data_IF_852779637040
#
_entry.id   IF_852779637040
#
_cell.length_a   1.000
_cell.length_b   1.000
_cell.length_c   1.000
_cell.angle_alpha   90.00
_cell.angle_beta   90.00
_cell.angle_gamma   90.00
#
_symmetry.space_group_name_H-M   'P 1'
#
loop_
_entity.id
_entity.type
_entity.pdbx_description
1 polymer ?
#
# COMPACT_ATOMS: atom_id res chain seq x y z
N UNK A 1 0.38 -3.28 95.26
CA UNK A 1 1.34 -4.37 94.51
C UNK A 1 0.11 -4.54 93.44
N UNK A 2 0.49 -3.30 92.27
CA UNK A 2 -0.79 -3.93 91.30
C UNK A 2 -0.12 -4.34 89.71
N UNK A 3 -0.26 -5.43 89.23
CA UNK A 3 0.45 -5.86 87.93
C UNK A 3 -0.74 -5.96 87.45
N UNK A 4 -0.02 -4.38 85.93
CA UNK A 4 -0.38 -4.43 84.88
C UNK A 4 -0.21 -5.58 83.42
N UNK A 5 -1.52 -6.39 83.03
CA UNK A 5 -1.25 -7.07 82.03
C UNK A 5 -1.28 -5.93 80.40
N UNK A 6 -0.24 -6.70 79.54
CA UNK A 6 -0.63 -5.96 78.41
C UNK A 6 -0.83 -6.66 77.87
N UNK A 7 -2.01 -6.86 76.93
CA UNK A 7 -2.19 -7.98 76.01
C UNK A 7 -1.49 -7.26 74.29
N UNK A 8 -0.73 -7.71 73.82
CA UNK A 8 0.44 -7.94 71.83
C UNK A 8 -1.06 -8.49 71.37
N UNK A 9 -1.46 -7.41 70.56
CA UNK A 9 -2.70 -7.49 69.60
C UNK A 9 -1.55 -8.11 68.32
N UNK A 10 -1.34 -9.30 67.71
CA UNK A 10 -1.10 -9.79 66.65
C UNK A 10 -2.00 -9.47 65.30
N UNK A 11 -1.75 -8.36 64.48
CA UNK A 11 -2.61 -7.86 63.48
C UNK A 11 -1.82 -8.50 62.23
N UNK A 12 -2.55 -9.61 62.09
CA UNK A 12 -1.93 -10.40 60.84
C UNK A 12 -2.79 -9.80 58.82
N UNK A 13 -1.69 -8.96 58.43
CA UNK A 13 -2.09 -8.86 57.33
C UNK A 13 -2.10 -9.70 56.01
N UNK A 14 -3.05 -9.48 56.22
CA UNK A 14 -3.20 -10.47 54.72
C UNK A 14 -3.04 -10.03 53.58
N UNK A 15 -1.96 -10.37 52.39
CA UNK A 15 -1.40 -9.76 51.22
C UNK A 15 -2.56 -10.71 49.94
N UNK A 16 -3.34 -9.51 49.45
CA UNK A 16 -4.19 -10.29 48.06
C UNK A 16 -2.96 -9.92 47.55
N UNK A 17 -2.67 -11.07 46.63
CA UNK A 17 -2.20 -11.51 45.31
C UNK A 17 -2.46 -11.32 44.55
N UNK A 18 -2.86 -10.26 43.45
CA UNK A 18 -3.55 -9.38 42.56
C UNK A 18 -2.97 -10.38 41.40
N UNK A 19 -3.29 -11.95 40.90
CA UNK A 19 -2.58 -12.60 39.93
C UNK A 19 -3.29 -11.56 38.73
N UNK A 20 -2.74 -10.71 37.71
CA UNK A 20 -2.74 -10.39 36.64
C UNK A 20 -3.38 -11.97 35.42
N UNK A 21 -4.26 -11.63 35.46
CA UNK A 21 -4.67 -12.62 34.22
C UNK A 21 -4.28 -11.97 32.98
N UNK A 22 -2.83 -11.90 32.51
CA UNK A 22 -3.07 -11.66 30.88
C UNK A 22 -3.51 -12.71 30.05
N UNK A 23 -4.35 -11.63 29.47
CA UNK A 23 -5.42 -12.26 28.20
C UNK A 23 -4.44 -12.73 27.25
N UNK A 24 -4.48 -14.10 27.05
CA UNK A 24 -3.76 -14.49 25.94
C UNK A 24 -4.76 -13.90 24.65
N UNK A 25 -4.24 -12.82 24.35
CA UNK A 25 -4.60 -12.57 22.98
C UNK A 25 -4.54 -13.81 22.11
N UNK A 26 -5.67 -14.09 21.38
CA UNK A 26 -5.27 -15.50 20.14
C UNK A 26 -4.37 -14.99 19.27
N UNK A 27 -3.33 -15.48 19.00
CA UNK A 27 -2.36 -15.86 18.10
C UNK A 27 -2.60 -15.45 16.74
N UNK A 28 -2.46 -14.06 16.26
CA UNK A 28 -3.68 -13.70 15.15
C UNK A 28 -3.31 -14.87 14.06
N UNK A 29 -4.24 -15.44 13.52
CA UNK A 29 -4.61 -15.97 12.20
C UNK A 29 -4.52 -14.75 11.27
N UNK A 30 -3.04 -15.18 10.18
CA UNK A 30 -2.81 -14.49 9.38
C UNK A 30 -3.97 -13.77 8.90
N UNK A 31 -3.84 -12.88 7.50
CA UNK A 31 -5.32 -12.20 7.02
C UNK A 31 -5.61 -13.09 6.01
N UNK A 32 -7.03 -13.11 6.01
CA UNK A 32 -7.81 -13.75 4.58
C UNK A 32 -7.41 -12.52 3.53
N UNK A 33 -7.73 -13.36 2.27
CA UNK A 33 -7.96 -12.85 1.14
C UNK A 33 -9.20 -11.73 0.72
N UNK A 34 -9.86 -12.30 1.75
CA UNK A 34 -11.37 -11.60 1.71
C UNK A 34 -11.50 -10.10 2.76
N UNK A 35 -10.14 -10.23 3.54
CA UNK A 35 -10.68 -9.19 4.70
C UNK A 35 -10.60 -8.42 3.96
N UNK A 36 -11.53 -6.77 5.10
CA UNK A 36 -11.80 -5.11 4.81
C UNK A 36 -10.76 -4.38 4.92
N UNK A 37 -10.53 -3.55 4.37
CA UNK A 37 -9.65 -2.60 4.13
C UNK A 37 -9.15 -2.37 5.02
N UNK A 38 -9.82 -2.07 6.21
CA UNK A 38 -9.25 -1.54 7.37
C UNK A 38 -8.71 -2.36 8.55
N UNK A 39 -8.79 -3.90 7.84
CA UNK A 39 -8.71 -5.12 9.24
C UNK A 39 -7.70 -4.53 9.79
N UNK A 40 -7.22 -4.98 10.88
CA UNK A 40 -5.90 -4.64 11.59
C UNK A 40 -4.95 -6.05 10.91
N UNK A 41 -3.38 -5.66 10.55
CA UNK A 41 -2.65 -6.60 10.15
C UNK A 41 -1.32 -6.58 11.10
N UNK A 42 -1.16 -7.25 11.52
CA UNK A 42 0.37 -7.88 12.76
C UNK A 42 1.26 -7.28 11.73
N UNK A 43 2.62 -6.53 11.71
CA UNK A 43 3.87 -6.37 11.22
C UNK A 43 4.42 -7.01 10.60
N UNK A 44 5.10 -7.09 9.36
CA UNK A 44 5.97 -8.61 9.71
C UNK A 44 6.95 -8.64 8.25
N UNK A 45 8.19 -9.08 8.12
CA UNK A 45 9.07 -9.28 7.60
C UNK A 45 8.32 -9.39 6.32
N UNK A 46 8.75 -8.80 4.86
CA UNK A 46 8.19 -9.15 3.55
C UNK A 46 9.91 -9.95 3.54
N UNK A 47 10.73 -9.18 2.84
CA UNK A 47 12.12 -9.81 3.00
C UNK A 47 12.86 -8.65 2.86
N UNK A 48 14.31 -9.21 3.54
CA UNK A 48 15.79 -8.20 3.41
C UNK A 48 15.36 -7.23 4.49
N UNK A 49 15.60 -6.43 4.39
CA UNK A 49 14.88 -4.76 4.89
C UNK A 49 13.47 -4.27 4.35
N UNK A 50 12.36 -4.89 4.07
CA UNK A 50 11.52 -4.54 3.67
C UNK A 50 10.50 -5.20 4.68
N UNK A 51 9.35 -4.40 5.01
CA UNK A 51 8.40 -4.48 6.27
C UNK A 51 6.78 -4.34 5.99
N UNK A 52 5.96 -5.75 5.97
CA UNK A 52 4.66 -5.11 5.81
C UNK A 52 4.69 -4.15 7.36
N UNK A 53 3.65 -3.32 6.38
CA UNK A 53 3.12 -1.95 7.68
C UNK A 53 1.39 -2.06 7.80
N UNK A 54 0.77 -2.27 6.71
CA UNK A 54 -0.24 -2.02 6.50
C UNK A 54 -1.56 -2.58 7.02
N UNK A 55 -2.88 -3.13 6.23
CA UNK A 55 -3.80 -3.48 7.19
C UNK A 55 -4.06 -4.83 6.28
N UNK A 56 -4.86 -5.88 6.53
CA UNK A 56 -4.96 -7.38 5.97
C UNK A 56 -5.63 -6.68 4.82
N UNK A 57 -6.46 -5.94 4.53
CA UNK A 57 -6.94 -5.37 3.13
C UNK A 57 -5.91 -4.62 2.23
N UNK A 58 -5.55 -3.67 2.27
CA UNK A 58 -4.49 -2.84 1.64
C UNK A 58 -3.35 -2.67 2.44
N UNK A 59 -1.96 -2.84 1.35
CA UNK A 59 -0.65 -2.98 1.74
C UNK A 59 0.17 -1.69 2.01
N UNK A 60 0.79 -1.14 2.86
CA UNK A 60 1.56 -0.24 2.96
C UNK A 60 3.27 -1.15 3.47
N UNK A 61 4.11 -0.48 3.17
CA UNK A 61 5.61 -1.55 3.33
C UNK A 61 6.66 -0.32 4.01
N UNK A 62 7.39 -0.67 4.46
CA UNK A 62 8.52 0.21 4.97
C UNK A 62 9.42 -0.34 4.42
N UNK A 63 10.57 0.10 4.05
CA UNK A 63 11.92 -0.36 3.04
C UNK A 63 12.74 0.79 4.46
N UNK A 64 13.62 -0.32 4.96
CA UNK A 64 14.52 0.59 6.11
C UNK A 64 15.95 0.86 6.22
N UNK A 65 16.46 1.22 6.62
CA UNK A 65 18.46 2.02 6.99
C UNK A 65 18.82 2.81 7.93
N UNK A 66 19.77 2.33 8.51
CA UNK A 66 20.17 3.44 9.65
C UNK A 66 20.12 4.74 9.22
N UNK A 67 20.09 5.33 8.06
CA UNK A 67 20.12 6.35 6.96
C UNK A 67 18.62 6.69 7.55
N UNK A 68 17.76 5.67 7.59
CA UNK A 68 16.18 6.35 7.34
C UNK A 68 15.42 5.88 6.88
N UNK A 69 14.16 5.81 6.51
CA UNK A 69 13.29 4.47 5.90
C UNK A 69 12.61 5.72 4.91
N UNK A 70 12.03 4.34 4.22
CA UNK A 70 10.87 5.03 3.10
C UNK A 70 9.92 4.34 3.08
N UNK A 71 8.65 4.85 3.52
CA UNK A 71 6.98 4.30 3.36
C UNK A 71 6.51 4.38 1.95
N UNK A 72 6.16 3.37 1.57
CA UNK A 72 5.52 2.81 0.41
C UNK A 72 4.34 2.52 1.01
N UNK A 73 3.05 3.63 0.04
CA UNK A 73 1.50 3.52 0.34
C UNK A 73 0.91 4.04 1.63
N UNK A 74 -0.30 4.46 1.92
CA UNK A 74 -0.79 4.77 2.96
C UNK A 74 -2.02 4.35 3.08
N UNK A 75 -2.49 3.61 2.70
CA UNK A 75 -3.78 3.49 2.84
C UNK A 75 -5.19 3.65 2.89
N UNK A 76 -6.27 3.86 3.21
CA UNK A 76 -7.12 4.28 3.73
C UNK A 76 -6.92 5.67 4.88
N UNK A 77 -7.94 6.21 4.97
CA UNK A 77 -7.82 7.30 5.54
C UNK A 77 -7.80 7.24 7.03
N UNK A 78 -8.53 6.05 7.38
CA UNK A 78 -8.67 5.04 8.62
C UNK A 78 -7.29 4.24 8.95
N UNK A 79 -6.34 3.97 8.28
CA UNK A 79 -5.38 3.13 8.20
C UNK A 79 -3.76 3.94 8.91
N UNK A 80 -4.07 5.05 9.17
CA UNK A 80 -2.31 6.05 9.37
C UNK A 80 -2.14 5.87 10.67
N UNK A 81 -2.90 5.65 11.61
CA UNK A 81 -2.51 5.54 13.35
C UNK A 81 -2.20 3.92 13.34
N UNK A 82 -3.19 3.10 12.88
CA UNK A 82 -2.21 1.36 12.34
C UNK A 82 -0.98 1.49 11.81
N UNK A 83 -0.93 1.96 11.22
CA UNK A 83 0.56 2.03 10.06
C UNK A 83 1.54 2.60 11.01
N UNK A 84 1.17 3.73 11.47
CA UNK A 84 2.34 4.27 12.99
C UNK A 84 2.89 3.18 14.08
N UNK A 85 1.58 2.67 14.61
CA UNK A 85 1.58 1.46 15.62
C UNK A 85 2.43 0.34 14.91
N UNK A 86 2.16 -0.06 13.74
CA UNK A 86 2.87 -0.97 12.95
C UNK A 86 4.23 -0.65 12.95
N UNK A 87 4.86 0.37 12.69
CA UNK A 87 6.26 0.95 12.49
C UNK A 87 6.79 0.69 13.92
N UNK A 88 6.16 1.01 15.00
CA UNK A 88 6.38 0.99 16.27
C UNK A 88 7.11 0.08 17.02
N UNK A 89 5.65 -1.17 16.64
CA UNK A 89 5.66 -2.45 16.75
C UNK A 89 6.74 -3.26 16.64
N UNK A 90 7.21 -2.71 15.28
CA UNK A 90 8.91 -2.88 14.57
C UNK A 90 9.82 -2.46 15.68
N UNK A 91 9.72 -2.02 16.06
CA UNK A 91 10.93 -1.36 16.96
C UNK A 91 11.44 0.16 16.10
N UNK A 92 11.09 0.56 15.13
CA UNK A 92 11.20 1.65 14.51
C UNK A 92 10.61 2.82 15.07
N UNK A 93 11.24 4.10 14.28
CA UNK A 93 10.72 5.58 14.93
C UNK A 93 9.69 6.15 13.78
N UNK A 94 9.02 6.35 13.38
CA UNK A 94 7.63 7.07 12.45
C UNK A 94 8.47 8.34 11.98
N UNK A 95 9.81 9.07 12.94
CA UNK A 95 10.16 10.04 13.11
C UNK A 95 11.14 9.60 12.01
N UNK A 96 12.28 8.92 11.91
CA UNK A 96 12.92 8.09 11.22
C UNK A 96 12.66 7.58 9.06
N UNK A 97 11.35 7.71 9.31
CA UNK A 97 10.95 7.81 8.18
C UNK A 97 11.28 8.87 7.36
N UNK A 98 11.85 9.11 5.76
CA UNK A 98 12.75 10.37 5.21
C UNK A 98 11.79 10.56 3.68
N UNK A 99 11.35 9.48 3.61
CA UNK A 99 10.73 9.91 2.30
C UNK A 99 9.14 8.85 2.41
N UNK A 100 8.12 9.73 1.01
CA UNK A 100 6.33 8.51 1.18
C UNK A 100 6.47 8.48 0.08
N UNK A 101 6.28 7.29 0.06
CA UNK A 101 5.94 7.06 -1.92
C UNK A 101 4.86 6.18 -1.81
N UNK A 102 3.87 6.56 -3.21
CA UNK A 102 2.25 5.75 -3.22
C UNK A 102 2.48 4.88 -4.54
N UNK A 103 1.12 4.27 -4.54
CA UNK A 103 0.94 3.35 -5.87
C UNK A 103 0.18 4.49 -6.45
N UNK A 104 -0.74 5.18 -6.55
CA UNK A 104 -1.91 5.92 -7.01
C UNK A 104 -2.78 6.20 -6.02
N UNK A 105 -3.45 7.69 -6.81
CA UNK A 105 -3.70 8.64 -5.67
C UNK A 105 -5.56 8.76 -4.89
N UNK A 106 -5.84 7.20 -5.22
CA UNK A 106 -7.60 6.89 -4.82
C UNK A 106 -7.35 6.80 -3.28
N UNK A 107 -7.92 7.01 -2.73
CA UNK A 107 -8.57 7.14 -1.32
C UNK A 107 -8.06 6.17 -0.51
N UNK A 108 -8.16 4.62 -0.76
CA UNK A 108 -7.98 3.78 -0.32
C UNK A 108 -6.18 3.50 -0.43
N UNK A 109 -5.35 4.39 -1.10
CA UNK A 109 -3.92 4.29 -1.24
C UNK A 109 -3.06 5.71 -1.01
N UNK A 110 -3.81 6.77 -0.96
CA UNK A 110 -3.10 7.56 -0.89
C UNK A 110 -4.22 8.68 0.46
N UNK A 111 -5.15 7.86 1.31
CA UNK A 111 -5.93 8.29 1.88
C UNK A 111 -5.28 8.90 3.42
N UNK A 112 -4.22 8.09 3.58
CA UNK A 112 -3.37 8.43 5.44
C UNK A 112 -1.93 9.66 5.30
N UNK A 113 -2.00 9.59 3.83
CA UNK A 113 -0.77 10.28 3.05
C UNK A 113 -0.56 11.92 3.82
N UNK A 114 -1.25 12.71 4.15
CA UNK A 114 -1.57 13.88 4.71
C UNK A 114 -1.19 13.39 6.49
N UNK A 115 -1.41 12.58 6.68
CA UNK A 115 -1.32 12.75 8.24
C UNK A 115 -0.42 11.80 8.53
N UNK A 116 0.08 10.74 7.82
CA UNK A 116 1.88 9.95 7.85
C UNK A 116 2.88 10.83 7.30
N UNK A 117 2.63 11.97 6.41
CA UNK A 117 3.14 13.18 6.56
C UNK A 117 3.50 14.03 7.79
N UNK A 118 2.72 14.62 8.24
CA UNK A 118 2.42 15.35 9.46
C UNK A 118 3.36 14.76 10.27
N UNK A 119 3.36 13.14 10.66
CA UNK A 119 3.74 12.61 12.02
C UNK A 119 4.77 11.89 11.58
N UNK A 120 5.55 11.96 10.29
CA UNK A 120 6.72 11.97 9.70
C UNK A 120 8.12 12.68 9.90
N UNK A 121 7.15 13.98 9.20
CA UNK A 121 8.07 15.10 8.14
C UNK A 121 8.12 15.29 7.19
N UNK A 122 8.06 13.89 6.88
CA UNK A 122 8.70 13.06 5.64
C UNK A 122 7.96 13.82 4.14
N UNK A 123 8.42 14.11 3.18
CA UNK A 123 7.93 14.86 1.79
C UNK A 123 7.10 13.45 1.34
N UNK A 124 6.20 13.84 0.40
CA UNK A 124 5.53 12.93 0.04
C UNK A 124 5.87 13.21 -1.77
N UNK A 125 6.64 11.83 -2.69
CA UNK A 125 7.19 12.06 -4.04
C UNK A 125 5.83 11.58 -4.62
N UNK A 126 5.46 12.45 -5.73
CA UNK A 126 4.44 12.02 -6.70
C UNK A 126 5.23 12.42 -8.01
N UNK A 127 4.56 11.50 -8.94
CA UNK A 127 4.86 11.86 -10.27
C UNK A 127 3.96 12.95 -10.67
N UNK A 128 4.60 13.99 -11.76
CA UNK A 128 3.42 15.10 -12.08
C UNK A 128 1.62 14.89 -12.11
N UNK A 129 1.72 13.60 -13.11
CA UNK A 129 0.23 13.62 -13.05
C UNK A 129 -0.96 13.33 -11.63
N UNK A 130 -0.26 12.70 -10.70
CA UNK A 130 -1.14 12.91 -9.56
C UNK A 130 -1.11 14.21 -8.69
N UNK A 131 0.07 15.35 -9.15
CA UNK A 131 0.51 16.19 -8.29
C UNK A 131 -0.88 17.53 -7.43
N UNK A 132 -1.69 17.72 -8.66
CA UNK A 132 -3.25 18.54 -8.29
C UNK A 132 -4.37 17.60 -7.38
N UNK A 133 -4.09 16.43 -7.78
CA UNK A 133 -5.15 15.84 -6.92
C UNK A 133 -4.90 15.58 -5.86
N UNK A 134 -3.47 15.59 -5.11
CA UNK A 134 -2.87 15.37 -3.96
C UNK A 134 -2.84 16.55 -3.07
N UNK A 135 -2.59 17.91 -4.19
CA UNK A 135 -2.97 18.99 -3.47
C UNK A 135 -4.08 19.85 -2.97
N UNK A 136 -5.11 19.53 -4.20
CA UNK A 136 -6.76 19.25 -3.70
C UNK A 136 -7.60 18.90 -2.82
N UNK A 137 -7.25 17.16 -3.11
CA UNK A 137 -7.83 16.25 -2.55
C UNK A 137 -8.87 15.69 -3.19
N UNK A 138 -8.89 16.29 -4.13
CA UNK A 138 -10.36 15.79 -5.00
C UNK A 138 -9.51 14.98 -6.29
N UNK A 139 -10.71 14.13 -6.89
CA UNK A 139 -9.72 13.31 -8.44
C UNK A 139 -9.79 14.46 -9.18
N UNK A 140 -8.83 13.99 -10.24
CA UNK A 140 -9.45 14.96 -11.80
C UNK A 140 -9.94 14.15 -13.00
N UNK A 141 -10.61 14.87 -13.54
CA UNK A 141 -11.39 14.22 -14.81
C UNK A 141 -10.49 13.62 -15.33
N UNK A 142 -9.47 13.38 -15.94
CA UNK A 142 -8.78 12.51 -16.39
C UNK A 142 -8.70 11.32 -16.09
N UNK A 143 -8.99 11.07 -14.56
CA UNK A 143 -9.38 9.87 -13.62
C UNK A 143 -10.27 9.03 -13.85
N UNK A 144 -10.28 7.61 -14.90
CA UNK A 144 -11.74 6.96 -14.83
C UNK A 144 -12.24 6.53 -13.82
N UNK A 145 -12.55 6.78 -12.59
CA UNK A 145 -13.54 6.77 -11.41
C UNK A 145 -13.53 8.36 -11.23
N UNK A 146 -13.45 9.40 -11.80
CA UNK A 146 -13.85 10.47 -11.45
C UNK A 146 -15.03 10.88 -11.01
N UNK A 147 -15.71 10.41 -10.66
CA UNK A 147 -17.51 10.25 -10.70
C UNK A 147 -17.62 9.37 -9.47
N UNK A 148 -16.76 8.54 -9.22
CA UNK A 148 -17.16 7.77 -7.85
C UNK A 148 -15.96 7.77 -6.74
N UNK A 149 -14.74 8.45 -7.31
CA UNK A 149 -13.64 8.61 -6.77
C UNK A 149 -13.93 9.44 -4.91
N UNK A 150 -13.66 9.07 -4.08
CA UNK A 150 -13.75 9.46 -2.66
C UNK A 150 -12.48 10.49 -2.70
N UNK A 151 -12.24 11.71 -1.78
CA UNK A 151 -12.00 12.91 -1.26
C UNK A 151 -10.53 12.10 -0.65
N UNK A 152 -9.49 12.33 -0.50
CA UNK A 152 -8.49 12.62 0.39
C UNK A 152 -8.39 13.78 1.12
N UNK A 153 -7.96 13.85 2.15
CA UNK A 153 -7.17 14.91 2.79
C UNK A 153 -5.71 15.32 2.64
N UNK A 154 -5.60 16.81 1.61
CA UNK A 154 -4.94 17.24 1.14
C UNK A 154 -3.40 17.35 1.35
N UNK A 155 -2.34 17.21 0.72
CA UNK A 155 -0.99 16.44 0.90
C UNK A 155 -0.27 18.13 1.00
N UNK A 156 0.25 18.54 1.93
CA UNK A 156 1.01 19.81 1.63
C UNK A 156 2.81 20.24 1.40
N UNK A 157 2.96 18.93 1.29
CA UNK A 157 4.63 19.13 0.95
C UNK A 157 4.96 17.52 0.16
N UNK A 158 5.05 18.34 -1.48
CA UNK A 158 4.97 17.34 -2.31
C UNK A 158 6.38 17.55 -2.92
N UNK A 159 7.03 16.75 -3.32
CA UNK A 159 8.24 16.22 -4.75
C UNK A 159 8.10 16.12 -5.46
N UNK A 160 8.01 17.03 -6.61
CA UNK A 160 7.85 16.17 -7.98
C UNK A 160 8.89 15.22 -8.65
N UNK A 161 8.54 14.30 -8.97
CA UNK A 161 9.06 13.03 -9.51
C UNK A 161 9.04 13.09 -10.61
N UNK A 162 10.17 12.85 -11.69
CA UNK A 162 10.51 12.10 -12.96
C UNK A 162 10.01 10.66 -13.03
N UNK A 163 9.48 10.43 -14.44
CA UNK A 163 8.33 8.88 -14.75
C UNK A 163 9.35 7.80 -14.07
N UNK A 164 10.43 7.97 -14.63
CA UNK A 164 12.07 6.50 -14.22
C UNK A 164 12.75 7.48 -12.94
N UNK A 165 12.30 8.28 -11.96
CA UNK A 165 12.80 9.00 -11.16
C UNK A 165 13.55 7.91 -10.03
N UNK A 166 14.20 8.26 -9.17
CA UNK A 166 14.48 7.42 -7.91
C UNK A 166 14.96 7.86 -6.43
N UNK A 167 14.01 7.88 -5.40
CA UNK A 167 14.08 8.45 -4.48
C UNK A 167 15.20 7.76 -4.10
N UNK A 168 15.60 8.60 -2.79
CA UNK A 168 16.94 7.62 -2.35
C UNK A 168 17.03 8.31 -1.14
N UNK A 169 17.29 7.63 -0.15
CA UNK A 169 17.53 7.74 1.38
C UNK A 169 18.10 6.81 1.85
N UNK A 170 20.00 6.95 2.66
CA UNK A 170 21.13 6.70 2.40
C UNK A 170 21.20 5.32 1.30
N UNK A 171 21.62 4.34 1.74
CA UNK A 171 21.46 3.45 0.74
C UNK A 171 20.69 2.57 0.06
N UNK A 172 19.30 3.34 0.19
CA UNK A 172 17.74 2.89 0.10
C UNK A 172 18.03 3.86 -1.49
N UNK A 173 17.37 3.11 -2.39
CA UNK A 173 17.40 3.57 -3.69
C UNK A 173 15.82 2.82 -4.19
N UNK A 174 14.71 3.42 -4.14
CA UNK A 174 13.31 3.13 -5.08
C UNK A 174 13.06 3.82 -6.11
N UNK A 175 12.98 2.79 -7.82
CA UNK A 175 12.65 3.76 -8.77
C UNK A 175 11.76 3.40 -9.04
N UNK A 176 10.82 4.52 -9.65
CA UNK A 176 9.14 4.85 -9.88
C UNK A 176 9.88 3.99 -11.53
N UNK A 177 8.49 3.32 -11.89
CA UNK A 177 7.97 3.11 -13.00
C UNK A 177 6.91 3.94 -13.44
N UNK A 178 6.78 4.60 -14.55
CA UNK A 178 4.92 5.09 -14.22
C UNK A 178 4.51 4.35 -14.84
N UNK A 179 3.20 4.07 -14.11
CA UNK A 179 2.48 3.30 -14.64
C UNK A 179 0.94 3.51 -14.72
N UNK A 180 0.52 4.74 -15.49
CA UNK A 180 -0.87 5.15 -16.13
C UNK A 180 -1.47 3.83 -16.72
N UNK A 181 -2.90 4.06 -16.13
CA UNK A 181 -4.16 3.37 -17.04
C UNK A 181 -5.06 3.09 -15.67
N UNK A 182 -5.05 2.65 -14.57
CA UNK A 182 -5.70 3.17 -13.54
C UNK A 182 -6.29 4.32 -12.92
N UNK A 183 -5.12 4.69 -12.55
CA UNK A 183 -5.06 5.88 -12.36
C UNK A 183 -3.98 7.36 -13.43
N UNK A 184 -4.12 8.33 -13.64
CA UNK A 184 -3.06 8.89 -14.22
C UNK A 184 -1.78 8.86 -13.79
N UNK A 185 -1.68 8.88 -12.49
CA UNK A 185 -0.48 9.30 -11.52
C UNK A 185 0.16 8.20 -10.73
N UNK A 186 -0.72 6.53 -11.88
CA UNK A 186 -0.10 5.60 -11.17
C UNK A 186 1.37 5.23 -11.39
N UNK A 187 1.94 4.58 -10.57
CA UNK A 187 3.06 4.17 -9.70
C UNK A 187 3.71 3.14 -9.43
N UNK A 188 4.14 2.21 -10.28
CA UNK A 188 5.03 0.85 -9.71
C UNK A 188 6.10 1.37 -9.29
N UNK A 189 6.92 0.38 -8.31
CA UNK A 189 7.83 0.87 -7.43
C UNK A 189 9.11 -0.22 -7.12
N UNK A 190 10.26 -0.04 -7.89
CA UNK A 190 11.44 -1.29 -7.43
C UNK A 190 12.18 -0.92 -7.03
N UNK A 191 13.20 -2.18 -6.13
CA UNK A 191 13.73 -1.78 -5.12
C UNK A 191 14.28 -3.03 -5.10
N UNK A 192 16.17 -3.22 -4.63
CA UNK A 192 16.69 -4.06 -4.06
C UNK A 192 16.34 -4.45 -2.55
N UNK A 193 16.07 -5.34 -2.35
CA UNK A 193 16.54 -5.75 -0.83
C UNK A 193 16.71 -6.70 -0.33
N UNK A 194 17.74 -6.56 0.58
CA UNK A 194 18.76 -8.03 1.15
C UNK A 194 18.97 -8.46 2.59
N UNK A 195 18.97 -9.78 2.49
CA UNK A 195 19.12 -10.10 3.60
C UNK A 195 21.06 -10.81 3.54
N UNK A 196 21.89 -9.88 4.38
CA UNK A 196 23.45 -10.10 3.49
C UNK A 196 23.73 -9.81 2.33
N UNK A 197 24.56 -10.68 1.76
CA UNK A 197 24.58 -10.51 0.66
C UNK A 197 23.47 -10.97 -0.45
N UNK A 198 22.73 -11.93 -0.26
CA UNK A 198 21.15 -12.40 -0.68
C UNK A 198 20.84 -11.16 -1.19
N UNK A 199 20.48 -10.99 -2.36
CA UNK A 199 19.54 -9.39 -2.66
C UNK A 199 18.40 -9.61 -3.74
N UNK A 200 17.03 -9.23 -3.39
CA UNK A 200 15.76 -9.40 -4.26
C UNK A 200 15.67 -8.59 -4.76
N UNK A 201 14.95 -8.38 -5.89
CA UNK A 201 13.95 -7.49 -6.57
C UNK A 201 13.13 -7.36 -6.29
N UNK A 202 12.54 -6.35 -5.53
CA UNK A 202 11.19 -6.30 -5.14
C UNK A 202 10.52 -5.31 -6.32
N UNK A 203 9.66 -5.85 -6.44
CA UNK A 203 8.32 -4.58 -7.45
C UNK A 203 6.94 -4.62 -6.47
N UNK A 204 6.54 -3.09 -5.92
CA UNK A 204 5.30 -2.96 -5.53
C UNK A 204 4.87 -2.44 -7.01
N UNK A 205 3.87 -3.13 -7.45
CA UNK A 205 3.65 -2.65 -9.01
C UNK A 205 2.07 -2.44 -8.18
N UNK A 206 1.85 -1.13 -9.24
CA UNK A 206 0.49 -0.36 -9.11
C UNK A 206 -0.74 -1.18 -9.59
N UNK A 207 -2.42 -0.79 -9.07
CA UNK A 207 -3.26 -1.46 -9.46
C UNK A 207 -3.31 -1.40 -11.16
N UNK A 208 -3.69 -2.81 -11.70
CA UNK A 208 -3.65 -2.66 -13.20
C UNK A 208 -5.03 -3.35 -13.69
N UNK A 209 -5.53 -2.56 -12.99
CA UNK A 209 -7.44 -2.76 -13.12
C UNK A 209 -8.18 -1.55 -14.10
N UNK A 210 -8.95 -2.23 -15.04
CA UNK A 210 -9.48 -1.15 -15.95
C UNK A 210 -11.05 -0.97 -15.44
N UNK A 211 -10.96 -0.35 -14.26
CA UNK A 211 -12.01 0.61 -13.42
C UNK A 211 -12.41 1.76 -13.72
N UNK A 212 -13.75 2.12 -13.69
CA UNK A 212 -13.93 3.44 -14.53
C UNK A 212 -15.28 3.70 -13.71
N UNK A 213 -15.69 4.96 -13.51
CA UNK A 213 -17.65 5.15 -13.22
C UNK A 213 -17.99 4.82 -14.81
N UNK A 214 -19.41 5.34 -14.64
CA UNK A 214 -20.36 5.10 -15.94
C UNK A 214 -20.05 5.89 -17.18
N UNK A 215 -19.49 7.07 -16.97
CA UNK A 215 -18.93 7.95 -18.04
C UNK A 215 -17.30 7.25 -18.77
N UNK A 216 -16.76 7.47 -18.17
CA UNK A 216 -15.35 7.27 -18.88
C UNK A 216 -15.11 5.98 -19.27
N UNK A 217 -14.82 6.00 -20.48
CA UNK A 217 -14.15 4.76 -21.63
C UNK A 217 -13.39 4.45 -21.91
N UNK A 218 -12.61 3.64 -22.02
CA UNK A 218 -11.23 2.91 -22.32
C UNK A 218 -10.87 3.54 -23.78
N UNK A 219 -11.98 2.99 -24.63
CA UNK A 219 -12.03 2.70 -25.96
C UNK A 219 -12.31 4.37 -26.19
N UNK A 220 -13.03 5.37 -25.62
CA UNK A 220 -13.09 6.33 -26.02
C UNK A 220 -11.61 7.19 -26.30
N UNK A 221 -10.78 7.07 -27.21
CA UNK A 221 -9.33 7.99 -27.72
C UNK A 221 -9.84 9.21 -28.03
N UNK A 222 -11.18 9.74 -28.44
CA UNK A 222 -11.43 11.24 -29.03
C UNK A 222 -11.63 12.27 -27.21
N UNK A 223 -12.06 11.40 -26.47
CA UNK A 223 -12.23 12.08 -25.05
C UNK A 223 -11.32 11.94 -24.27
N UNK A 224 -10.18 10.57 -24.31
CA UNK A 224 -9.20 10.65 -23.40
C UNK A 224 -7.92 10.35 -24.62
N UNK A 225 -7.28 11.08 -25.19
CA UNK A 225 -5.98 10.96 -26.36
C UNK A 225 -5.27 10.47 -25.71
N UNK A 226 -5.10 8.84 -26.22
CA UNK A 226 -3.51 8.12 -25.84
C UNK A 226 -4.17 7.23 -24.62
N UNK A 227 -4.74 7.82 -24.04
CA UNK A 227 -5.08 6.59 -22.58
C UNK A 227 -4.61 5.19 -22.18
N UNK A 228 -5.64 5.04 -22.99
CA UNK A 228 -5.42 3.43 -23.39
C UNK A 228 -4.23 2.87 -24.06
N UNK A 229 -3.65 3.82 -25.29
CA UNK A 229 -2.27 3.27 -25.29
C UNK A 229 -1.31 3.39 -24.15
N UNK A 230 -1.35 4.21 -23.45
CA UNK A 230 -0.43 4.70 -22.07
C UNK A 230 -0.75 3.36 -21.52
N UNK A 231 -1.89 2.87 -20.54
CA UNK A 231 -1.88 2.05 -19.90
C UNK A 231 -2.00 0.39 -20.48
N UNK A 232 -1.60 0.52 -21.92
CA UNK A 232 -1.00 -1.26 -22.65
C UNK A 232 0.28 -1.32 -22.72
N UNK A 233 1.06 -0.01 -22.51
CA UNK A 233 2.17 0.43 -22.24
C UNK A 233 2.88 -0.10 -20.72
N UNK A 234 2.00 0.76 -20.04
CA UNK A 234 1.87 0.02 -18.24
C UNK A 234 2.34 -1.36 -18.41
N UNK A 235 1.15 -1.80 -18.83
CA UNK A 235 0.97 -3.82 -18.70
C UNK A 235 2.31 -4.18 -19.31
N UNK A 236 2.75 -3.92 -20.68
CA UNK A 236 4.13 -4.00 -21.11
C UNK A 236 5.07 -4.16 -20.45
N UNK A 237 5.46 -2.89 -19.74
CA UNK A 237 6.21 -2.50 -19.10
C UNK A 237 6.65 -3.55 -17.46
N UNK A 238 5.61 -3.73 -16.69
CA UNK A 238 5.44 -4.76 -15.66
C UNK A 238 5.14 -5.52 -16.00
N UNK A 239 5.34 -6.45 -17.13
CA UNK A 239 5.43 -7.97 -17.27
C UNK A 239 6.71 -8.11 -17.80
N UNK A 240 7.74 -7.06 -18.12
CA UNK A 240 9.10 -6.94 -18.52
C UNK A 240 10.07 -6.80 -17.23
N UNK A 241 9.40 -6.22 -16.38
CA UNK A 241 10.70 -5.82 -15.23
C UNK A 241 11.05 -7.24 -14.31
N UNK A 242 12.37 -6.88 -13.71
CA UNK A 242 12.94 -7.70 -13.33
C UNK A 242 11.99 -7.78 -11.45
N UNK A 243 12.08 -9.19 -11.48
CA UNK A 243 10.76 -9.51 -10.30
C UNK A 243 10.98 -10.67 -9.54
N UNK A 244 12.07 -10.84 -8.35
CA UNK A 244 11.60 -11.56 -7.48
C UNK A 244 10.93 -12.09 -6.68
N UNK A 245 10.35 -10.52 -6.02
CA UNK A 245 8.92 -10.54 -5.36
C UNK A 245 8.09 -9.58 -5.55
N UNK A 246 6.89 -9.97 -6.38
CA UNK A 246 5.62 -9.01 -6.27
C UNK A 246 5.05 -8.53 -5.05
N UNK A 247 4.47 -7.64 -5.14
CA UNK A 247 3.88 -6.41 -3.95
C UNK A 247 2.75 -6.14 -4.75
N UNK A 248 1.41 -6.38 -4.09
CA UNK A 248 0.36 -5.36 -4.54
C UNK A 248 -0.07 -4.06 -4.01
N UNK A 249 -0.83 -3.07 -3.98
CA UNK A 249 -1.44 -2.14 -3.46
C UNK A 249 -2.79 -3.05 -2.36
N UNK A 250 -3.55 -3.94 -3.34
CA UNK A 250 -3.92 -4.76 -2.45
C UNK A 250 -3.91 -6.08 -2.21
N UNK A 251 -3.22 -6.95 -1.33
CA UNK A 251 -2.40 -7.96 -1.38
C UNK A 251 -3.40 -8.93 -1.47
N UNK A 252 -4.12 -9.25 -2.18
CA UNK A 252 -5.28 -10.10 -2.48
C UNK A 252 -5.09 -10.51 -3.85
N UNK A 253 -4.49 -8.95 -4.79
CA UNK A 253 -4.46 -9.25 -6.65
C UNK A 253 -2.42 -10.17 -6.47
N UNK A 254 -2.26 -9.91 -5.34
CA UNK A 254 -0.32 -10.76 -5.67
C UNK A 254 -0.79 -12.10 -5.09
N UNK A 255 -1.75 -12.45 -4.35
CA UNK A 255 -1.80 -13.26 -3.24
C UNK A 255 -0.86 -13.40 -2.14
N UNK A 256 -0.79 -12.42 -1.82
CA UNK A 256 0.51 -11.94 -0.80
C UNK A 256 0.24 -12.74 0.55
N UNK A 257 -0.93 -12.96 0.68
CA UNK A 257 -1.07 -13.48 2.73
C UNK A 257 -0.94 -15.28 2.53
N UNK A 258 -0.79 -15.70 1.34
CA UNK A 258 -0.07 -16.85 0.99
C UNK A 258 1.18 -17.57 1.33
N UNK A 259 1.66 -16.09 0.98
CA UNK A 259 3.16 -16.20 0.49
C UNK A 259 4.31 -16.00 1.84
N UNK A 260 3.27 -14.76 2.31
CA UNK A 260 4.27 -14.21 3.42
C UNK A 260 3.57 -14.42 5.21
N UNK A 261 4.28 -14.79 5.90
CA UNK A 261 3.73 -14.78 7.38
C UNK A 261 3.87 -16.29 7.82
N UNK A 262 3.12 -16.82 9.15
CA UNK A 262 3.11 -18.00 9.69
C UNK A 262 2.20 -18.87 8.89
N UNK A 263 0.94 -18.39 8.16
CA UNK A 263 0.49 -19.34 7.29
C UNK A 263 0.94 -19.40 6.05
N UNK A 264 2.19 -19.07 5.59
CA UNK A 264 2.56 -18.94 4.06
C UNK A 264 2.61 -20.18 3.44
N UNK A 265 2.15 -20.69 2.37
CA UNK A 265 1.81 -22.12 1.91
C UNK A 265 2.30 -22.10 0.53
N UNK A 266 3.15 -20.60 0.13
CA UNK A 266 3.82 -20.75 -1.67
C UNK A 266 4.86 -20.00 -1.25
N UNK A 267 5.78 -20.24 -2.17
CA UNK A 267 6.98 -19.74 -2.07
C UNK A 267 6.52 -17.70 -1.94
N UNK A 268 7.56 -17.31 -1.62
CA UNK A 268 7.51 -16.25 -1.34
C UNK A 268 8.01 -15.37 -2.82
N UNK A 269 9.16 -15.98 -3.33
CA UNK A 269 9.60 -15.66 -4.32
C UNK A 269 9.38 -16.63 -6.06
N UNK A 270 8.81 -15.62 -6.92
CA UNK A 270 8.48 -16.26 -7.89
C UNK A 270 8.86 -15.12 -9.53
N UNK A 271 10.11 -15.50 -10.05
CA UNK A 271 10.08 -14.46 -11.25
C UNK A 271 9.67 -14.26 -12.00
N UNK A 272 8.21 -14.78 -12.10
CA UNK A 272 6.92 -15.13 -13.25
C UNK A 272 5.97 -14.29 -13.01
N UNK A 273 6.15 -13.48 -11.90
CA UNK A 273 4.71 -13.10 -10.70
C UNK A 273 4.75 -11.51 -11.54
N UNK A 274 5.18 -10.65 -11.95
CA UNK A 274 4.97 -9.41 -12.50
C UNK A 274 4.52 -10.07 -14.00
N UNK A 275 4.91 -10.54 -14.40
CA UNK A 275 4.60 -11.45 -15.63
C UNK A 275 3.13 -12.26 -15.66
N UNK A 276 2.65 -12.71 -14.78
CA UNK A 276 1.38 -13.67 -14.64
C UNK A 276 0.23 -11.97 -14.41
N UNK A 277 0.50 -10.95 -13.07
CA UNK A 277 0.01 -10.11 -13.02
C UNK A 277 -0.36 -9.45 -14.04
N UNK A 278 0.80 -8.88 -14.94
CA UNK A 278 0.29 -7.92 -15.89
C UNK A 278 -0.61 -8.77 -17.28
N UNK A 279 -0.33 -9.77 -17.61
CA UNK A 279 -0.98 -10.90 -18.35
C UNK A 279 -2.50 -10.74 -17.87
N UNK A 280 -3.06 -10.98 -16.42
CA UNK A 280 -3.96 -11.34 -15.78
C UNK A 280 -5.25 -9.75 -16.01
N UNK A 281 -4.76 -8.48 -15.67
CA UNK A 281 -4.81 -7.33 -16.17
C UNK A 281 -5.19 -6.97 -17.65
N UNK A 282 -4.10 -7.34 -18.87
CA UNK A 282 -4.40 -7.56 -19.67
C UNK A 282 -5.83 -7.93 -20.30
N UNK A 283 -5.89 -9.37 -19.87
CA UNK A 283 -7.38 -10.09 -20.12
C UNK A 283 -8.48 -9.45 -19.67
N UNK A 284 -8.67 -8.71 -18.22
CA UNK A 284 -9.62 -7.45 -17.86
C UNK A 284 -9.62 -6.28 -18.45
N UNK A 285 -8.61 -5.67 -19.06
CA UNK A 285 -8.51 -4.99 -20.07
C UNK A 285 -9.66 -4.82 -21.27
N UNK A 286 -8.93 -6.11 -21.67
CA UNK A 286 -9.54 -6.51 -23.19
C UNK A 286 -11.05 -7.08 -22.98
N UNK A 287 -11.28 -7.14 -21.71
CA UNK A 287 -12.83 -7.97 -21.49
C UNK A 287 -13.78 -6.57 -21.68
N UNK A 288 -12.88 -5.02 -20.63
CA UNK A 288 -13.84 -3.84 -20.51
C UNK A 288 -14.07 -3.28 -21.59
N UNK A 289 -12.96 -3.52 -22.92
CA UNK A 289 -12.97 -3.04 -24.56
C UNK A 289 -14.00 -3.23 -24.93
N UNK A 290 -14.40 -4.91 -24.85
CA UNK A 290 -16.01 -5.60 -25.22
C UNK A 290 -17.13 -5.36 -24.99
N UNK A 291 -16.95 -5.00 -23.67
CA UNK A 291 -18.23 -4.30 -22.57
C UNK A 291 -18.70 -3.07 -23.51
N UNK A 292 -17.74 -2.36 -23.53
CA UNK A 292 -17.72 -0.85 -24.02
C UNK A 292 -18.04 -1.04 -25.62
N UNK A 293 -17.76 -2.08 -26.26
CA UNK A 293 -17.85 -2.07 -27.92
C UNK A 293 -19.44 -2.63 -27.72
N UNK A 294 -20.12 -3.42 -26.86
CA UNK A 294 -21.39 -3.75 -27.19
C UNK A 294 -22.62 -2.54 -26.51
N UNK A 295 -22.13 -2.19 -25.60
CA UNK A 295 -23.07 -0.73 -25.23
C UNK A 295 -22.95 0.27 -25.94
N UNK A 296 -21.99 0.61 -26.89
CA UNK A 296 -21.69 1.84 -27.67
C UNK A 296 -23.66 1.56 -28.45
N UNK A 297 -23.99 2.88 -29.16
CA UNK A 297 -25.15 2.81 -29.62
C UNK A 297 -24.52 2.73 -31.11
N UNK A 298 -25.23 1.52 -31.89
CA UNK A 298 -25.02 1.16 -32.99
C UNK A 298 -24.91 2.36 -34.21
N UNK A 299 -23.69 3.39 -34.54
CA UNK A 299 -24.38 4.49 -35.66
C UNK A 299 -25.25 3.97 -36.48
N UNK A 300 -26.32 3.93 -36.27
CA UNK A 300 -27.15 3.80 -37.07
C UNK A 300 -27.12 4.50 -38.16
N UNK A 301 -26.92 3.95 -40.16
CA UNK A 301 -27.72 4.69 -41.17
C UNK A 301 -28.52 5.44 -40.97
N UNK A 302 -28.15 6.38 -41.25
CA UNK A 302 -29.03 7.90 -41.79
C UNK A 302 -29.57 7.04 -43.19
N UNK A 303 -30.41 7.02 -43.46
CA UNK A 303 -31.15 6.86 -44.61
C UNK A 303 -30.59 7.96 -45.28
#
# INVERSE_FOLDING_TARGET
>A
MKRRFTLLGSVVALALSSTALASDAPASRGCADDAGWNDPAMPLKVYGNTWYVGTCGISALLVTSDAGHILVDAATPQAGPQILANIRALGFRPEDVRAIVFSHEHFDHAGSLAELQKATGAPVYARAPAIDTLKRGLPDRTDPQFEVAEPVAPVANIVTLADDGVVSVGPLALTAVASPGHTPGGTTWTWRSCEGDDCRQMVYADSLTAISDDVFRYSDDAAHPGYLAAFRNTLARVAALDCDILVTPHPSASGLWNRIGPSAAAPLMDTTACRRYAQGARQRLEKRLAEEAATSPSSGARP
#
